data_IF_891497369497
#
_entry.id   IF_891497369497
#
_cell.length_a   1.000
_cell.length_b   1.000
_cell.length_c   1.000
_cell.angle_alpha   90.00
_cell.angle_beta   90.00
_cell.angle_gamma   90.00
#
_symmetry.space_group_name_H-M   'P 1'
#
loop_
_entity.id
_entity.type
_entity.pdbx_description
1 polymer ?
#
# COMPACT_ATOMS: atom_id res chain seq x y z
N UNK A 1 -18.59 -12.70 -6.75
CA UNK A 1 -17.68 -11.91 -7.10
C UNK A 1 -17.92 -12.20 -8.72
N UNK A 2 -17.24 -11.30 -9.06
CA UNK A 2 -17.03 -10.78 -10.73
C UNK A 2 -15.82 -11.45 -11.01
N UNK A 3 -14.73 -12.23 -10.57
CA UNK A 3 -12.97 -12.50 -11.00
C UNK A 3 -12.97 -10.60 -11.16
N UNK A 4 -12.81 -10.00 -11.10
CA UNK A 4 -12.59 -8.60 -11.09
C UNK A 4 -11.44 -8.13 -10.16
N UNK A 5 -9.65 -8.59 -10.32
CA UNK A 5 -8.73 -7.95 -9.33
C UNK A 5 -8.13 -6.84 -9.87
N UNK A 6 -8.44 -5.24 -8.64
CA UNK A 6 -7.53 -4.59 -8.86
C UNK A 6 -5.81 -4.30 -8.61
N UNK A 7 -5.28 -4.23 -9.49
CA UNK A 7 -3.67 -3.93 -8.92
C UNK A 7 -4.15 -2.20 -8.90
N UNK A 8 -3.95 -1.46 -7.30
CA UNK A 8 -3.51 -0.17 -7.21
C UNK A 8 -2.11 0.11 -6.88
N UNK A 9 -1.46 0.52 -7.94
CA UNK A 9 -0.20 1.32 -7.79
C UNK A 9 0.07 2.46 -8.56
N UNK A 10 1.61 2.85 -8.76
CA UNK A 10 1.78 3.96 -8.92
C UNK A 10 1.52 4.25 -10.20
N UNK A 11 1.79 5.43 -10.85
CA UNK A 11 1.78 5.52 -12.53
C UNK A 11 2.91 4.62 -12.92
N UNK A 12 4.22 4.87 -12.74
CA UNK A 12 5.26 4.36 -12.89
C UNK A 12 5.21 2.84 -13.00
N UNK A 13 4.81 2.09 -12.27
CA UNK A 13 4.39 0.96 -11.64
C UNK A 13 3.17 0.10 -12.85
N UNK A 14 2.32 0.87 -12.94
CA UNK A 14 0.97 0.53 -13.68
C UNK A 14 1.43 0.33 -15.11
N UNK A 15 2.32 1.48 -15.71
CA UNK A 15 3.02 1.32 -16.97
C UNK A 15 4.30 0.45 -16.62
N UNK A 16 4.41 -0.19 -16.11
CA UNK A 16 6.09 -0.84 -16.27
C UNK A 16 6.04 -2.12 -17.01
N UNK A 17 7.01 -2.71 -17.85
CA UNK A 17 7.02 -3.69 -18.66
C UNK A 17 7.89 -5.10 -17.28
N UNK A 18 7.75 -4.40 -15.89
CA UNK A 18 8.29 -5.70 -15.11
C UNK A 18 6.96 -5.93 -14.23
N UNK A 19 5.85 -5.45 -14.29
CA UNK A 19 4.57 -5.68 -13.62
C UNK A 19 3.91 -7.00 -14.81
N UNK A 20 3.89 -6.29 -16.08
CA UNK A 20 3.07 -7.61 -16.87
C UNK A 20 4.16 -8.54 -17.30
N UNK A 21 4.91 -8.61 -17.63
CA UNK A 21 5.82 -10.04 -17.32
C UNK A 21 5.97 -10.99 -16.14
N UNK A 22 5.53 -10.17 -14.90
CA UNK A 22 5.38 -10.42 -13.61
C UNK A 22 4.35 -11.39 -13.65
N UNK A 23 3.17 -10.58 -13.90
CA UNK A 23 1.62 -11.37 -14.41
C UNK A 23 1.55 -12.27 -15.06
N UNK A 24 2.13 -12.05 -16.44
CA UNK A 24 2.76 -13.44 -17.29
C UNK A 24 3.36 -14.62 -16.93
N UNK A 25 3.76 -14.47 -16.10
CA UNK A 25 4.74 -15.55 -15.82
C UNK A 25 3.96 -16.60 -14.57
N UNK A 26 3.42 -15.63 -13.68
CA UNK A 26 2.28 -16.31 -12.44
C UNK A 26 1.30 -16.93 -13.66
N UNK A 27 1.13 -16.87 -14.67
CA UNK A 27 0.25 -17.95 -14.91
C UNK A 27 -1.48 -17.66 -14.61
N UNK A 28 -2.30 -16.88 -14.41
CA UNK A 28 -3.26 -16.40 -13.65
C UNK A 28 -4.27 -17.09 -14.38
N UNK A 29 -5.43 -18.24 -13.12
CA UNK A 29 -6.49 -18.62 -14.02
C UNK A 29 -7.10 -17.42 -14.89
N UNK A 30 -7.79 -18.02 -15.93
CA UNK A 30 -8.50 -17.43 -16.94
C UNK A 30 -9.80 -16.42 -16.40
N UNK A 31 -10.45 -16.88 -15.34
CA UNK A 31 -11.25 -16.14 -14.82
C UNK A 31 -11.46 -14.94 -14.21
N UNK A 32 -10.12 -15.22 -13.89
CA UNK A 32 -9.09 -13.98 -13.01
C UNK A 32 -8.96 -12.30 -14.14
N UNK A 33 -9.83 -11.46 -14.09
CA UNK A 33 -8.68 -10.23 -14.49
C UNK A 33 -8.79 -9.25 -13.94
N UNK A 34 -7.57 -8.89 -14.62
CA UNK A 34 -6.29 -7.72 -13.60
C UNK A 34 -6.93 -6.88 -14.65
N UNK A 35 -6.88 -5.50 -13.58
CA UNK A 35 -7.10 -4.09 -13.90
C UNK A 35 -6.15 -3.08 -12.75
N UNK A 36 -4.94 -2.50 -13.61
CA UNK A 36 -4.09 -1.62 -13.22
C UNK A 36 -4.79 -0.71 -13.45
N UNK A 37 -4.68 0.23 -11.84
CA UNK A 37 -5.44 1.34 -12.09
C UNK A 37 -4.24 2.45 -10.56
N UNK A 38 -4.42 3.64 -11.35
CA UNK A 38 -3.30 4.82 -10.91
C UNK A 38 -3.58 5.45 -9.74
N UNK A 39 -2.57 5.03 -8.49
CA UNK A 39 -3.19 5.28 -7.24
C UNK A 39 -2.07 6.74 -6.47
N UNK A 40 -1.32 6.89 -7.89
CA UNK A 40 -0.08 8.21 -7.56
C UNK A 40 -0.58 9.26 -6.46
N UNK A 41 -1.86 9.45 -7.12
CA UNK A 41 -2.16 10.69 -5.93
C UNK A 41 -2.49 10.52 -4.31
N UNK A 42 -3.19 9.10 -4.23
CA UNK A 42 -3.41 8.32 -2.85
C UNK A 42 -2.14 8.54 -1.91
N UNK A 43 -0.74 7.47 -2.92
CA UNK A 43 0.64 7.60 -2.57
C UNK A 43 0.94 9.05 -1.81
N UNK A 44 0.49 10.29 -2.67
CA UNK A 44 1.15 11.12 -2.65
C UNK A 44 0.46 11.93 -0.96
N UNK A 45 -0.76 11.31 -0.27
CA UNK A 45 -1.71 12.25 0.19
C UNK A 45 -0.94 11.27 1.73
N UNK A 46 -0.11 10.08 1.08
CA UNK A 46 0.68 9.73 2.70
C UNK A 46 1.63 9.72 2.71
N UNK A 47 2.90 10.25 1.47
CA UNK A 47 3.74 11.03 1.95
C UNK A 47 3.75 12.32 2.40
N UNK A 48 2.94 12.89 2.37
CA UNK A 48 2.24 14.66 3.07
C UNK A 48 2.02 14.36 4.29
N UNK A 49 1.89 13.26 5.06
CA UNK A 49 0.97 12.91 5.95
C UNK A 49 -0.43 13.34 6.26
N UNK A 50 -1.02 13.35 4.81
CA UNK A 50 -2.74 13.93 5.01
C UNK A 50 -3.38 12.84 5.78
N UNK A 51 -3.03 11.77 6.18
CA UNK A 51 -3.92 10.78 6.42
C UNK A 51 -4.54 10.92 7.54
N UNK A 52 -2.97 11.39 8.63
CA UNK A 52 -2.87 12.15 9.92
C UNK A 52 -4.01 12.90 10.40
N UNK A 53 -4.23 14.12 9.74
CA UNK A 53 -4.83 15.14 10.01
C UNK A 53 -5.85 15.92 9.21
N UNK A 54 -6.02 15.40 7.84
CA UNK A 54 -6.61 16.00 7.14
C UNK A 54 -7.98 14.75 6.12
N UNK A 55 -8.54 14.19 6.99
CA UNK A 55 -9.49 13.18 6.95
C UNK A 55 -10.72 13.30 5.52
N UNK A 56 -11.09 14.96 5.51
CA UNK A 56 -11.76 15.19 4.38
C UNK A 56 -10.94 14.78 3.29
N UNK A 57 -9.84 15.82 3.12
CA UNK A 57 -9.37 15.66 2.00
C UNK A 57 -8.79 14.58 1.70
N UNK A 58 -8.62 13.27 2.04
CA UNK A 58 -8.51 11.63 1.87
C UNK A 58 -9.48 11.35 1.65
N UNK A 59 -10.78 11.86 1.98
CA UNK A 59 -11.91 11.13 1.75
C UNK A 59 -12.04 11.61 -0.13
N UNK A 60 -12.44 12.80 0.33
CA UNK A 60 -12.33 13.47 -1.43
C UNK A 60 -11.56 12.80 -2.30
N UNK A 61 -10.24 12.57 -2.18
CA UNK A 61 -9.49 12.25 -3.15
C UNK A 61 -10.01 10.55 -3.31
N UNK A 62 -9.70 9.83 -2.49
CA UNK A 62 -10.46 8.14 -2.69
C UNK A 62 -11.46 8.27 -3.53
N UNK A 63 -12.60 8.80 -3.55
CA UNK A 63 -13.29 8.84 -4.25
C UNK A 63 -13.10 9.61 -5.71
N UNK A 64 -12.48 10.51 -5.73
CA UNK A 64 -12.21 10.90 -6.91
C UNK A 64 -11.31 10.23 -7.79
N UNK A 65 -10.03 9.50 -6.98
CA UNK A 65 -9.37 8.26 -7.74
C UNK A 65 -10.29 7.09 -8.24
N UNK A 66 -10.56 6.47 -7.53
CA UNK A 66 -11.43 4.85 -7.50
C UNK A 66 -12.71 4.89 -8.02
N UNK A 67 -13.51 5.99 -7.70
CA UNK A 67 -15.16 5.61 -7.88
C UNK A 67 -15.16 5.36 -9.54
N UNK A 68 -14.84 6.24 -10.33
CA UNK A 68 -14.88 5.53 -11.97
C UNK A 68 -13.77 4.34 -12.39
N UNK A 69 -12.61 4.06 -11.93
CA UNK A 69 -12.09 2.79 -11.93
C UNK A 69 -12.87 1.19 -11.52
N UNK A 70 -13.44 1.72 -10.46
CA UNK A 70 -13.90 0.59 -9.81
C UNK A 70 -15.47 0.23 -10.39
N UNK A 71 -16.04 1.36 -10.41
CA UNK A 71 -17.85 1.20 -10.74
C UNK A 71 -17.34 0.83 -12.77
N UNK A 72 -16.48 1.17 -13.28
CA UNK A 72 -16.09 0.25 -14.90
C UNK A 72 -15.83 -0.87 -14.75
N UNK A 73 -15.41 -1.01 -13.85
CA UNK A 73 -14.64 -2.66 -14.02
C UNK A 73 -14.99 -3.43 -13.39
N UNK A 74 -16.12 -3.31 -12.63
CA UNK A 74 -17.29 -4.31 -11.16
C UNK A 74 -15.83 -4.81 -10.91
N UNK A 75 -14.95 -4.13 -10.19
CA UNK A 75 -13.84 -4.71 -9.32
C UNK A 75 -14.62 -5.43 -8.18
N UNK A 76 -14.09 -6.55 -7.83
CA UNK A 76 -14.51 -7.03 -6.15
C UNK A 76 -13.02 -7.11 -5.23
N UNK A 77 -12.26 -7.36 -6.02
CA UNK A 77 -10.71 -7.49 -4.69
C UNK A 77 -9.49 -6.25 -5.71
N UNK A 78 -9.30 -5.48 -4.33
CA UNK A 78 -8.24 -4.27 -4.77
C UNK A 78 -7.04 -4.71 -4.03
N UNK A 79 -6.06 -4.92 -4.99
CA UNK A 79 -4.56 -5.02 -3.88
C UNK A 79 -3.62 -3.82 -3.95
N UNK A 80 -3.49 -3.99 -3.05
CA UNK A 80 -2.80 -2.38 -2.30
C UNK A 80 -1.47 -2.67 -2.87
N UNK A 81 -0.64 -2.26 -3.74
CA UNK A 81 0.54 -2.97 -4.31
C UNK A 81 1.61 -1.45 -4.26
N UNK A 82 1.57 -1.03 -3.00
CA UNK A 82 2.29 0.08 -2.62
C UNK A 82 2.43 0.07 -1.59
N UNK A 83 3.45 0.54 -0.47
CA UNK A 83 3.74 0.37 0.83
C UNK A 83 3.01 1.59 1.24
N UNK A 84 2.40 2.46 0.75
CA UNK A 84 1.49 3.40 1.36
C UNK A 84 0.31 3.40 1.49
N UNK A 85 -0.24 2.40 0.17
CA UNK A 85 -1.67 2.41 0.56
C UNK A 85 -2.58 1.64 1.90
N UNK A 86 -2.21 0.48 2.31
CA UNK A 86 -2.82 0.47 3.48
C UNK A 86 -2.69 1.47 4.87
N UNK A 87 -2.44 2.47 4.74
CA UNK A 87 -2.60 3.67 5.79
C UNK A 87 -3.87 4.60 5.13
N UNK A 88 -4.04 4.34 4.14
CA UNK A 88 -5.28 4.61 3.40
C UNK A 88 -6.59 3.85 3.74
N UNK A 89 -6.06 2.48 3.83
CA UNK A 89 -7.34 1.75 4.25
C UNK A 89 -8.75 1.71 4.71
N UNK A 90 -8.07 2.88 5.98
CA UNK A 90 -9.75 2.96 6.95
C UNK A 90 -10.80 3.47 5.78
N UNK A 91 -10.37 4.46 5.54
CA UNK A 91 -11.00 5.53 3.73
C UNK A 91 -11.20 4.58 2.69
N UNK A 92 -10.25 4.04 2.52
CA UNK A 92 -10.89 3.12 1.11
C UNK A 92 -12.34 2.21 1.52
N UNK A 93 -12.69 1.34 2.91
CA UNK A 93 -13.31 0.29 3.29
C UNK A 93 -14.56 0.98 3.60
N UNK A 94 -14.36 2.50 4.09
CA UNK A 94 -15.60 3.41 4.08
C UNK A 94 -16.46 3.60 2.84
N UNK A 95 -15.83 4.04 2.09
CA UNK A 95 -16.23 4.67 0.50
C UNK A 95 -16.54 2.93 -0.19
N UNK A 96 -15.98 2.45 0.08
CA UNK A 96 -15.75 0.80 -1.13
C UNK A 96 -16.20 -0.17 -0.25
N UNK A 97 -17.07 -0.63 0.48
CA UNK A 97 -17.58 -1.23 1.48
C UNK A 97 -17.43 -3.03 1.18
N UNK A 98 -18.09 -2.42 0.07
CA UNK A 98 -18.32 -3.95 -1.18
C UNK A 98 -16.67 -4.44 -1.99
N UNK A 99 -15.71 -4.19 -1.76
CA UNK A 99 -14.32 -4.24 -2.47
C UNK A 99 -13.65 -4.80 -1.39
N UNK A 100 -13.11 -6.03 -1.19
CA UNK A 100 -12.02 -6.64 -0.59
C UNK A 100 -10.75 -6.21 -0.75
N UNK A 101 -10.18 -5.28 0.19
CA UNK A 101 -8.50 -5.37 -0.05
C UNK A 101 -7.83 -5.70 0.66
N UNK A 102 -6.95 -6.12 0.03
CA UNK A 102 -5.82 -7.06 0.23
C UNK A 102 -4.35 -6.20 0.23
N UNK A 103 -3.76 -6.44 1.29
CA UNK A 103 -2.45 -6.10 1.87
C UNK A 103 -1.51 -6.88 1.74
N UNK A 104 -0.65 -7.08 1.19
CA UNK A 104 0.45 -7.97 0.88
C UNK A 104 1.41 -8.07 2.77
N UNK A 105 1.40 -7.01 2.89
CA UNK A 105 2.32 -6.97 4.16
C UNK A 105 2.76 -7.81 5.05
N UNK A 106 1.37 -8.60 5.76
CA UNK A 106 1.44 -9.19 6.25
C UNK A 106 2.14 -10.72 5.54
N UNK A 107 1.60 -10.87 4.72
CA UNK A 107 2.40 -12.61 4.29
C UNK A 107 3.18 -12.25 3.37
N UNK A 108 4.06 -11.14 3.65
CA UNK A 108 5.61 -10.93 3.57
C UNK A 108 6.22 -11.28 4.68
N UNK A 109 5.96 -10.55 5.71
CA UNK A 109 6.08 -10.51 7.06
C UNK A 109 6.21 -12.04 7.65
N UNK A 110 5.32 -13.23 6.92
CA UNK A 110 5.66 -14.35 7.42
C UNK A 110 6.64 -15.43 6.83
N UNK A 111 6.49 -14.50 5.44
CA UNK A 111 7.58 -15.18 4.26
C UNK A 111 9.26 -15.06 5.07
N UNK A 112 9.19 -13.82 5.61
CA UNK A 112 10.44 -13.24 6.36
C UNK A 112 10.85 -13.96 7.04
N UNK A 113 10.02 -14.01 7.89
CA UNK A 113 10.25 -14.85 9.96
C UNK A 113 10.60 -16.44 9.28
N UNK A 114 9.66 -16.92 8.25
CA UNK A 114 10.11 -18.32 8.09
C UNK A 114 11.86 -18.18 7.57
N UNK A 115 11.92 -17.32 6.78
CA UNK A 115 13.90 -17.50 6.28
C UNK A 115 14.64 -17.25 7.48
N UNK A 116 14.28 -16.03 8.25
CA UNK A 116 15.28 -15.74 9.23
C UNK A 116 14.97 -16.35 10.70
N UNK A 117 14.06 -17.40 10.91
CA UNK A 117 14.03 -18.46 11.82
C UNK A 117 15.43 -19.42 11.86
N UNK A 118 15.85 -19.36 10.80
CA UNK A 118 16.73 -20.33 10.76
C UNK A 118 18.05 -20.17 11.75
N UNK A 119 18.39 -18.59 11.34
CA UNK A 119 19.74 -17.05 12.25
C UNK A 119 18.63 -16.10 13.24
N UNK A 120 17.95 -16.67 14.33
CA UNK A 120 17.12 -15.96 15.18
C UNK A 120 18.43 -14.66 16.01
N UNK A 121 17.93 -13.99 15.83
CA UNK A 121 18.70 -12.38 16.35
C UNK A 121 18.49 -12.45 18.07
N UNK A 122 19.85 -12.86 18.48
CA UNK A 122 19.69 -12.63 20.14
C UNK A 122 18.85 -11.16 21.11
N UNK A 123 19.15 -10.53 20.02
CA UNK A 123 18.58 -9.36 20.41
C UNK A 123 17.26 -8.56 19.84
N UNK A 124 16.32 -7.99 20.12
CA UNK A 124 15.63 -7.43 19.55
C UNK A 124 15.87 -5.73 19.42
N UNK A 125 16.10 -5.18 18.44
CA UNK A 125 16.42 -3.70 18.69
C UNK A 125 16.15 -3.62 17.46
N UNK A 126 15.42 -2.22 17.13
CA UNK A 126 15.07 -1.55 15.95
C UNK A 126 15.91 0.02 16.12
N UNK A 127 16.65 0.11 15.03
CA UNK A 127 16.99 1.31 14.80
C UNK A 127 16.07 2.15 12.85
N UNK A 128 16.37 3.27 13.10
CA UNK A 128 15.45 4.08 11.44
C UNK A 128 16.00 5.11 11.53
N UNK A 129 16.42 4.93 10.09
CA UNK A 129 17.44 5.80 9.32
C UNK A 129 16.23 6.47 8.55
N UNK A 130 16.62 8.20 8.06
CA UNK A 130 16.21 8.69 6.81
C UNK A 130 16.85 9.17 6.05
N UNK A 131 16.62 9.76 5.07
CA UNK A 131 17.62 10.92 4.17
C UNK A 131 17.30 12.00 3.78
N UNK A 132 16.14 11.90 4.72
CA UNK A 132 15.46 13.67 4.69
C UNK A 132 15.27 14.13 6.07
N UNK A 133 14.69 14.78 6.68
CA UNK A 133 14.56 15.62 8.00
C UNK A 133 14.04 14.13 9.00
N UNK A 134 14.88 13.72 9.73
CA UNK A 134 14.17 13.11 10.80
C UNK A 134 13.52 13.38 12.07
N UNK A 135 13.29 14.92 12.03
CA UNK A 135 12.57 15.07 13.37
C UNK A 135 11.02 14.75 12.76
N UNK A 136 10.94 15.53 11.31
CA UNK A 136 9.82 15.33 10.73
C UNK A 136 9.13 13.69 10.45
N UNK A 137 10.19 12.97 10.01
CA UNK A 137 9.86 11.72 9.88
C UNK A 137 9.13 11.10 11.55
N UNK A 138 10.19 11.14 12.17
CA UNK A 138 9.94 10.51 13.78
C UNK A 138 8.50 11.44 14.05
N UNK A 139 8.32 12.60 14.12
CA UNK A 139 7.23 12.83 14.25
C UNK A 139 5.81 12.30 13.76
N UNK A 140 5.82 11.92 12.60
CA UNK A 140 5.16 10.52 11.70
C UNK A 140 4.69 9.15 12.35
N UNK A 141 6.13 8.73 12.67
CA UNK A 141 6.02 7.80 13.57
C UNK A 141 5.36 7.13 14.47
N UNK A 142 5.85 8.62 15.35
CA UNK A 142 5.09 8.87 16.53
C UNK A 142 3.10 8.96 16.44
N UNK A 143 2.79 9.35 15.54
CA UNK A 143 1.71 9.69 15.30
C UNK A 143 0.73 8.36 15.02
N UNK A 144 1.40 7.57 14.17
CA UNK A 144 1.38 6.07 14.01
C UNK A 144 1.32 5.00 14.60
N UNK A 145 2.01 5.45 16.16
CA UNK A 145 2.43 4.23 17.31
C UNK A 145 3.88 3.74 17.42
N UNK A 146 4.79 4.18 16.73
CA UNK A 146 6.01 3.70 16.38
C UNK A 146 6.85 4.37 17.38
N UNK A 147 6.93 4.91 19.12
CA UNK A 147 7.69 5.60 19.29
C UNK A 147 9.12 5.12 19.45
N UNK A 148 9.50 5.47 18.22
CA UNK A 148 11.51 5.52 17.98
C UNK A 148 11.73 6.58 17.58
N UNK A 149 13.18 7.11 18.12
CA UNK A 149 13.93 8.00 17.35
C UNK A 149 14.77 7.54 15.76
N UNK A 150 14.78 8.62 14.75
CA UNK A 150 14.93 8.57 13.82
C UNK A 150 16.01 9.62 13.48
N UNK A 151 17.20 8.56 12.68
CA UNK A 151 19.02 9.34 12.72
C UNK A 151 18.50 9.68 11.31
N UNK A 152 19.63 10.71 10.84
CA UNK A 152 19.73 10.44 9.51
C UNK A 152 20.62 9.67 9.15
N UNK A 153 20.46 9.58 7.63
CA UNK A 153 21.46 8.66 6.73
C UNK A 153 22.51 8.97 6.66
N UNK A 154 24.09 9.49 7.22
CA UNK A 154 25.22 9.65 6.59
C UNK A 154 26.19 8.82 5.69
#
# INVERSE_FOLDING_TARGET
MTGNVAILATHAIVRSKKLSEYVRKNRLPKHVNLKRIDATQLVRLVEEGKFLDNRKLCEKTVRKVLSKPFSKSNVDVAILSSTHLPFLLPFLKKQFPNITFVDPAKEIAQKVRKIVAKKPSKTNTMKIFTSSDPKKFQRYLWQIGIKKNVSLLV
#
